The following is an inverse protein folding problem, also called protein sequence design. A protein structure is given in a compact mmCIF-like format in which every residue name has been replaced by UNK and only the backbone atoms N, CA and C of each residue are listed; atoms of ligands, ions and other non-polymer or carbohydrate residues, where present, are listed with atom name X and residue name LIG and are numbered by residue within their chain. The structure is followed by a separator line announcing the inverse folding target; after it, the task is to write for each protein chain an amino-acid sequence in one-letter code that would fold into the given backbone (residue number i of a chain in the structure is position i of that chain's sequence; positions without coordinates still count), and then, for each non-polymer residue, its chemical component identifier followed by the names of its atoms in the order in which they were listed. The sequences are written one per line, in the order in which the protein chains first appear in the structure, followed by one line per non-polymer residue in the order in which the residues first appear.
data_IF_693430772474
#
_entry.id   IF_693430772474
#
_cell.length_a   1.000
_cell.length_b   1.000
_cell.length_c   1.000
_cell.angle_alpha   90.00
_cell.angle_beta   90.00
_cell.angle_gamma   90.00
#
_symmetry.space_group_name_H-M   'P 1'
#
loop_
_entity.id
_entity.type
_entity.pdbx_description
1 polymer ?
#
# COMPACT_ATOMS: atom_id res chain seq x y z
N UNK A 1 7.70 -7.72 31.21
CA UNK A 1 8.48 -8.57 29.91
C UNK A 1 7.89 -8.84 28.65
N UNK A 2 6.35 -9.64 28.76
CA UNK A 2 5.61 -9.95 27.88
C UNK A 2 4.98 -8.92 27.12
N UNK A 3 4.44 -7.60 27.30
CA UNK A 3 4.05 -6.42 26.85
C UNK A 3 5.34 -6.00 25.72
N UNK A 4 6.35 -6.06 26.43
CA UNK A 4 7.96 -5.60 25.78
C UNK A 4 8.09 -6.51 24.65
N UNK A 5 8.26 -7.49 24.65
CA UNK A 5 8.09 -8.44 23.24
C UNK A 5 7.10 -8.20 22.32
N UNK A 6 5.92 -8.26 22.53
CA UNK A 6 4.66 -8.03 21.92
C UNK A 6 5.25 -6.42 21.01
N UNK A 7 5.16 -5.37 21.51
CA UNK A 7 5.70 -3.81 20.83
C UNK A 7 6.79 -4.21 20.45
N UNK A 8 7.93 -4.85 20.32
CA UNK A 8 9.18 -5.32 19.61
C UNK A 8 9.05 -6.00 18.40
N UNK A 9 8.18 -6.87 18.66
CA UNK A 9 7.69 -7.94 17.95
C UNK A 9 6.77 -7.33 16.63
N UNK A 10 5.68 -6.33 16.80
CA UNK A 10 5.05 -6.14 15.45
C UNK A 10 5.89 -4.60 15.09
N UNK A 11 6.28 -3.94 15.83
CA UNK A 11 7.41 -3.43 15.07
C UNK A 11 8.28 -3.37 13.85
N UNK A 12 9.04 -4.89 14.39
CA UNK A 12 9.54 -5.85 13.93
C UNK A 12 8.65 -6.43 12.00
N UNK A 13 7.87 -6.88 12.87
CA UNK A 13 7.20 -7.19 11.70
C UNK A 13 6.54 -6.39 11.12
N UNK A 14 6.21 -4.90 10.99
CA UNK A 14 5.72 -4.10 10.06
C UNK A 14 7.09 -3.53 9.19
N UNK A 15 7.88 -3.46 10.09
CA UNK A 15 9.39 -3.12 9.11
C UNK A 15 9.33 -4.30 8.19
N UNK A 16 9.08 -5.31 8.88
CA UNK A 16 9.82 -6.32 7.35
C UNK A 16 8.48 -6.58 6.56
N UNK A 17 7.01 -6.53 6.95
CA UNK A 17 6.23 -6.50 5.97
C UNK A 17 6.15 -4.58 5.00
N UNK A 18 6.88 -3.89 5.48
CA UNK A 18 7.00 -2.97 4.31
C UNK A 18 7.94 -3.27 3.23
N UNK A 19 8.98 -3.81 4.11
CA UNK A 19 10.57 -3.94 3.30
C UNK A 19 10.05 -5.19 1.97
N UNK A 20 9.33 -6.15 2.23
CA UNK A 20 9.30 -7.50 1.68
C UNK A 20 7.60 -7.05 0.61
N UNK A 21 6.67 -6.79 1.17
CA UNK A 21 5.27 -6.72 0.74
C UNK A 21 5.38 -5.45 -0.12
N UNK A 22 5.50 -4.33 0.51
CA UNK A 22 4.79 -3.05 0.05
C UNK A 22 5.95 -2.63 -0.70
N UNK A 23 7.18 -2.67 -0.46
CA UNK A 23 7.98 -1.95 -1.72
C UNK A 23 8.28 -2.43 -2.73
N UNK A 24 8.07 -4.02 -3.20
CA UNK A 24 8.17 -4.78 -4.23
C UNK A 24 6.89 -4.51 -4.93
N UNK A 25 5.84 -4.24 -4.44
CA UNK A 25 4.69 -3.90 -5.05
C UNK A 25 4.53 -2.15 -5.53
N UNK A 26 4.56 -1.61 -4.42
CA UNK A 26 5.19 -0.19 -5.03
C UNK A 26 6.16 0.16 -6.35
N UNK A 27 7.24 -0.64 -6.39
CA UNK A 27 8.56 -0.67 -7.06
C UNK A 27 7.41 -1.26 -8.41
N UNK A 28 6.92 -2.30 -8.58
CA UNK A 28 5.97 -3.19 -9.65
C UNK A 28 5.03 -1.98 -10.44
N UNK A 29 4.20 -1.35 -9.17
CA UNK A 29 3.05 -0.43 -9.57
C UNK A 29 3.62 1.39 -10.26
N UNK A 30 4.98 1.38 -9.94
CA UNK A 30 5.11 2.39 -10.84
C UNK A 30 5.80 2.54 -11.78
N UNK A 31 6.70 1.12 -12.29
CA UNK A 31 7.64 0.59 -13.15
C UNK A 31 6.43 0.44 -14.32
N UNK A 32 5.53 -0.21 -13.82
CA UNK A 32 4.04 -0.42 -14.55
C UNK A 32 3.47 0.40 -14.98
N UNK A 33 3.21 1.46 -14.74
CA UNK A 33 2.27 2.90 -14.52
C UNK A 33 3.15 3.88 -15.54
N UNK A 34 4.60 4.00 -15.40
CA UNK A 34 5.17 5.32 -16.07
C UNK A 34 6.41 4.64 -17.31
N UNK A 35 6.26 3.16 -17.05
CA UNK A 35 7.22 2.80 -17.66
C UNK A 35 8.94 3.03 -18.16
N UNK A 36 9.32 4.32 -17.74
CA UNK A 36 10.38 4.92 -18.01
C UNK A 36 10.68 4.83 -16.65
N UNK A 37 11.91 4.46 -16.35
CA UNK A 37 12.78 4.43 -15.58
C UNK A 37 12.89 6.05 -14.72
N UNK A 38 13.36 6.71 -15.56
CA UNK A 38 13.38 8.06 -15.00
C UNK A 38 11.76 9.13 -14.42
N UNK A 39 10.88 9.08 -15.22
CA UNK A 39 9.78 9.78 -14.36
C UNK A 39 9.15 8.25 -13.32
N UNK A 40 9.69 7.31 -13.41
CA UNK A 40 9.37 6.60 -12.14
C UNK A 40 10.11 7.00 -11.08
N UNK A 41 11.27 7.07 -10.93
CA UNK A 41 11.77 8.16 -10.51
C UNK A 41 11.53 9.91 -9.65
N UNK A 42 11.49 10.08 -10.83
CA UNK A 42 10.76 11.71 -10.42
C UNK A 42 9.63 11.27 -9.81
N UNK A 43 8.53 10.79 -10.02
CA UNK A 43 7.60 10.23 -9.30
C UNK A 43 7.64 9.95 -7.94
N UNK A 44 8.66 8.53 -7.56
CA UNK A 44 8.72 8.43 -6.36
C UNK A 44 9.69 9.43 -5.48
N UNK A 45 10.51 10.11 -5.85
CA UNK A 45 10.49 11.77 -5.13
C UNK A 45 9.77 12.10 -4.52
N UNK A 46 8.52 12.71 -5.89
CA UNK A 46 7.82 13.92 -5.92
C UNK A 46 6.50 13.75 -5.00
N UNK A 47 6.02 12.70 -4.93
CA UNK A 47 4.92 11.60 -4.41
C UNK A 47 5.02 10.60 -3.13
N UNK A 48 5.99 9.95 -2.70
CA UNK A 48 6.03 8.97 -2.48
C UNK A 48 7.30 8.75 -0.84
N UNK A 49 8.26 10.26 -0.91
CA UNK A 49 9.49 10.43 -0.40
C UNK A 49 10.55 9.84 -0.70
N UNK A 50 10.68 9.10 -1.98
CA UNK A 50 11.81 8.52 -2.24
C UNK A 50 11.59 6.96 -2.00
N UNK A 51 10.24 6.81 -0.96
CA UNK A 51 9.93 5.35 -0.83
C UNK A 51 9.80 4.25 -2.08
N UNK A 52 9.79 3.21 -2.24
CA UNK A 52 8.71 2.12 -3.33
C UNK A 52 7.87 1.90 -1.88
N UNK A 53 7.93 1.77 -0.91
CA UNK A 53 7.35 1.03 0.37
C UNK A 53 6.02 1.84 0.35
N UNK A 54 6.21 2.97 -0.10
CA UNK A 54 5.18 4.73 0.85
C UNK A 54 4.54 4.27 -0.69
N UNK A 55 4.97 3.70 -1.73
CA UNK A 55 4.38 3.78 -3.00
C UNK A 55 3.31 2.44 -2.98
N UNK A 56 3.89 1.71 -2.46
CA UNK A 56 2.94 0.16 -2.39
C UNK A 56 2.17 0.16 -1.58
N UNK A 57 2.33 1.15 0.13
CA UNK A 57 0.89 1.46 0.81
C UNK A 57 -0.01 1.86 -0.46
N UNK A 58 0.22 3.28 -0.95
CA UNK A 58 -1.15 3.76 -1.59
C UNK A 58 -1.37 2.89 -2.40
N UNK A 59 -1.23 1.67 -3.13
CA UNK A 59 -1.68 1.04 -3.73
C UNK A 59 -2.27 0.04 -3.00
N UNK A 60 -2.13 -0.29 -1.66
CA UNK A 60 -2.89 -1.33 -0.98
C UNK A 60 -4.06 -0.29 -0.39
N UNK A 61 -3.75 0.38 0.08
CA UNK A 61 -5.09 1.62 0.67
C UNK A 61 -6.03 1.98 -0.79
N UNK A 62 -5.95 2.24 -2.00
CA UNK A 62 -6.88 2.29 -3.36
C UNK A 62 -7.42 0.99 -3.29
N UNK A 63 -6.51 -0.21 -2.99
CA UNK A 63 -7.29 -1.89 -3.25
C UNK A 63 -8.57 -2.03 -2.15
N UNK A 64 -8.01 -1.48 -0.72
CA UNK A 64 -9.08 -1.58 -0.39
C UNK A 64 -10.17 -0.44 -0.23
N UNK A 65 -10.23 0.75 -0.58
CA UNK A 65 -11.06 1.87 -0.70
C UNK A 65 -11.98 1.18 -1.53
N UNK A 66 -11.54 0.35 -3.40
CA UNK A 66 -12.22 0.35 -3.90
C UNK A 66 -13.42 -1.18 -3.45
N UNK A 67 -12.63 -1.89 -3.21
CA UNK A 67 -13.29 -3.35 -2.49
C UNK A 67 -14.64 -2.66 -1.27
N UNK A 68 -14.11 -1.17 -0.74
CA UNK A 68 -15.28 -1.12 0.17
C UNK A 68 -16.79 -0.33 -0.40
N UNK A 69 -16.16 0.55 -1.34
CA UNK A 69 -16.92 1.10 -2.06
C UNK A 69 -17.91 0.05 -3.20
N UNK A 70 -17.25 -1.27 -3.21
CA UNK A 70 -18.20 -2.14 -3.93
C UNK A 70 -19.17 -3.19 -2.89
N UNK A 71 -18.70 -3.00 -1.61
CA UNK A 71 -19.29 -3.49 -0.44
C UNK A 71 -20.49 -2.72 -0.26
N UNK A 72 -20.22 -1.37 -0.52
CA UNK A 72 -21.36 -0.17 0.29
C UNK A 72 -22.46 -0.11 -0.95
N UNK A 73 -21.65 -0.54 -2.32
CA UNK A 73 -22.64 -0.47 -3.18
C UNK A 73 -23.95 -1.96 -3.07
N UNK A 74 -23.05 -3.00 -2.88
CA UNK A 74 -23.78 -4.29 -3.00
C UNK A 74 -24.85 -4.06 -2.01
N UNK A 75 -24.61 -3.42 -0.82
CA UNK A 75 -25.64 -3.14 0.26
C UNK A 75 -26.66 -2.21 0.30
N UNK A 76 -26.52 -0.97 -0.84
CA UNK A 76 -27.30 -0.75 -1.43
C UNK A 76 -28.60 -1.13 -2.25
N UNK A 77 -27.92 -1.69 -3.45
CA UNK A 77 -28.79 -2.79 -4.01
C UNK A 77 -29.57 -4.24 -3.54
N UNK A 78 -29.32 -4.45 -2.09
CA UNK A 78 -29.82 -5.07 -1.35
C UNK A 78 -31.28 -4.23 -0.80
N UNK A 79 -31.25 -3.11 -0.49
CA UNK A 79 -31.85 -2.24 0.12
C UNK A 79 -32.88 -1.24 -0.34
N UNK A 80 -32.66 -1.72 -1.76
CA UNK A 80 -33.56 -1.11 -2.96
C UNK A 80 -34.04 -1.86 -3.91
N UNK A 81 -33.67 -2.98 -3.93
CA UNK A 81 -34.02 -3.94 -4.26
C UNK A 81 -35.18 -5.00 -3.42
#
# INVERSE_FOLDING_TARGET
MEELFTVLFEVLMEGIFSTIVLAPVGFVYLYLRHRSRMQARRVLIKEYESSYANAGLVVVWKVVAAVGILLVLALLLTVVL
#
